data_IF_317230387495
#
_entry.id   IF_317230387495
#
_cell.length_a   1.000
_cell.length_b   1.000
_cell.length_c   1.000
_cell.angle_alpha   90.00
_cell.angle_beta   90.00
_cell.angle_gamma   90.00
#
_symmetry.space_group_name_H-M   'P 1'
#
loop_
_entity.id
_entity.type
_entity.pdbx_description
1 polymer ?
#
# COMPACT_ATOMS: atom_id res chain seq x y z
N UNK A 1 62.89 -42.45 6.39
CA UNK A 1 61.46 -42.23 7.04
C UNK A 1 61.76 -40.78 7.22
N UNK A 2 60.18 -40.65 6.24
CA UNK A 2 59.71 -39.29 6.35
C UNK A 2 58.73 -39.73 7.24
N UNK A 3 58.28 -38.95 7.96
CA UNK A 3 56.92 -38.25 8.77
C UNK A 3 57.33 -37.33 9.95
N UNK A 4 57.43 -36.16 9.38
CA UNK A 4 57.23 -34.72 10.59
C UNK A 4 56.74 -33.72 9.52
N UNK A 5 55.81 -33.20 9.32
CA UNK A 5 55.66 -31.97 8.74
C UNK A 5 53.69 -32.71 8.61
N UNK A 6 52.99 -32.57 9.40
CA UNK A 6 51.66 -32.12 9.21
C UNK A 6 50.99 -32.18 10.34
N UNK A 7 50.82 -31.42 11.09
CA UNK A 7 49.52 -31.04 12.31
C UNK A 7 49.64 -29.29 12.52
N UNK A 8 50.61 -28.15 11.02
CA UNK A 8 50.29 -26.94 11.68
C UNK A 8 49.73 -26.09 10.45
N UNK A 9 49.07 -26.47 9.92
CA UNK A 9 48.28 -25.88 8.91
C UNK A 9 46.79 -25.92 9.52
N UNK A 10 46.38 -26.56 10.19
CA UNK A 10 44.48 -26.83 10.91
C UNK A 10 44.23 -25.42 11.68
N UNK A 11 45.62 -24.91 12.31
CA UNK A 11 45.16 -23.72 13.51
C UNK A 11 45.26 -22.24 13.11
N UNK A 12 45.61 -22.05 12.08
CA UNK A 12 45.69 -20.46 11.37
C UNK A 12 44.18 -20.21 10.56
N UNK A 13 43.30 -21.36 10.23
CA UNK A 13 41.93 -21.07 9.43
C UNK A 13 41.11 -20.75 10.10
N UNK A 14 41.01 -21.18 11.47
CA UNK A 14 39.53 -20.98 12.64
C UNK A 14 39.66 -20.19 13.00
N UNK A 15 41.09 -18.95 13.21
CA UNK A 15 40.81 -17.59 13.90
C UNK A 15 40.67 -16.26 12.88
N UNK A 16 41.24 -16.82 11.88
CA UNK A 16 40.76 -16.00 11.16
C UNK A 16 39.67 -15.14 10.22
N UNK A 17 38.65 -15.81 10.84
CA UNK A 17 37.10 -15.51 10.23
C UNK A 17 36.42 -14.74 11.04
N UNK A 18 37.13 -14.55 12.85
CA UNK A 18 36.33 -14.27 13.83
C UNK A 18 36.61 -12.21 13.87
N UNK A 19 37.51 -11.64 13.01
CA UNK A 19 37.70 -10.27 13.27
C UNK A 19 37.07 -9.68 11.55
N UNK A 20 36.46 -10.24 10.52
CA UNK A 20 35.41 -9.05 9.42
C UNK A 20 33.96 -9.57 10.04
N UNK A 21 33.42 -10.03 11.07
CA UNK A 21 32.36 -9.73 11.41
C UNK A 21 31.56 -9.14 12.36
N UNK A 22 32.61 -7.38 12.11
CA UNK A 22 32.23 -6.49 12.76
C UNK A 22 31.45 -5.51 11.88
N UNK A 23 30.79 -5.45 11.10
CA UNK A 23 30.77 -4.64 9.90
C UNK A 23 28.66 -4.63 9.65
N UNK A 24 28.38 -3.82 10.99
CA UNK A 24 26.75 -3.76 11.60
C UNK A 24 26.16 -4.59 10.60
N UNK A 25 25.96 -5.65 11.54
CA UNK A 25 24.10 -5.99 11.54
C UNK A 25 23.16 -4.39 11.91
N UNK A 26 23.12 -4.07 10.86
CA UNK A 26 21.92 -3.28 11.07
C UNK A 26 20.94 -4.19 10.95
N UNK A 27 20.68 -4.12 12.48
CA UNK A 27 19.22 -4.71 12.61
C UNK A 27 18.69 -3.71 11.63
N UNK A 28 17.66 -4.29 10.57
CA UNK A 28 16.15 -3.99 10.45
C UNK A 28 16.09 -4.38 11.75
N UNK A 29 16.45 -2.93 12.64
CA UNK A 29 15.47 -2.67 13.70
C UNK A 29 13.60 -3.14 13.46
N UNK A 30 12.82 -4.04 14.35
CA UNK A 30 11.86 -3.46 14.27
C UNK A 30 11.24 -2.19 14.16
N UNK A 31 11.11 -1.43 12.80
CA UNK A 31 10.73 0.10 12.71
C UNK A 31 9.15 -0.13 13.02
N UNK A 32 8.91 0.55 13.96
CA UNK A 32 7.73 0.61 14.32
C UNK A 32 6.47 0.90 13.91
N UNK A 33 6.09 -0.15 12.84
CA UNK A 33 4.82 0.51 11.80
C UNK A 33 3.80 1.79 12.22
N UNK A 34 3.66 1.42 13.75
CA UNK A 34 2.67 2.56 14.29
C UNK A 34 3.31 3.87 14.60
N UNK A 35 4.46 4.26 14.28
CA UNK A 35 5.32 5.77 13.92
C UNK A 35 5.46 5.80 12.79
N UNK A 36 5.75 4.88 11.65
CA UNK A 36 6.24 5.40 10.36
C UNK A 36 5.19 6.33 9.80
N UNK A 37 5.70 7.54 9.06
CA UNK A 37 5.15 8.14 8.29
C UNK A 37 4.33 7.78 7.30
N UNK A 38 4.03 6.75 6.90
CA UNK A 38 3.24 6.12 5.40
C UNK A 38 2.40 5.52 6.26
N UNK A 39 2.32 5.46 7.62
CA UNK A 39 0.98 4.78 7.93
C UNK A 39 0.09 5.61 8.10
N UNK A 40 -1.21 5.40 7.56
CA UNK A 40 -2.74 6.50 7.55
C UNK A 40 -3.50 5.95 6.35
N UNK A 41 -4.62 7.37 6.11
CA UNK A 41 -5.24 7.06 5.15
C UNK A 41 -5.41 8.18 3.89
N UNK A 42 -5.20 7.82 2.78
CA UNK A 42 -4.35 8.86 1.55
C UNK A 42 -5.39 8.42 0.50
N UNK A 43 -5.43 9.84 0.18
CA UNK A 43 -6.20 10.29 -1.21
C UNK A 43 -4.79 10.12 -2.10
N UNK A 44 -5.10 8.85 -3.44
CA UNK A 44 -3.85 9.01 -4.31
C UNK A 44 -4.66 9.01 -5.71
N UNK A 45 -3.52 9.55 -6.46
CA UNK A 45 -3.60 9.77 -7.95
C UNK A 45 -2.71 9.29 -8.60
N UNK A 46 -2.96 8.34 -9.28
CA UNK A 46 -2.04 7.08 -10.31
C UNK A 46 -2.11 8.41 -11.49
N UNK A 47 -0.79 8.36 -12.20
CA UNK A 47 -0.51 9.97 -13.42
C UNK A 47 -1.11 11.00 -12.86
N UNK A 48 -0.56 11.76 -11.89
CA UNK A 48 -1.32 13.30 -11.78
C UNK A 48 -0.88 14.34 -13.24
N UNK A 49 -0.85 13.56 -14.43
CA UNK A 49 -1.04 14.63 -15.21
C UNK A 49 -2.47 14.09 -16.09
N UNK A 50 -3.31 13.48 -15.80
CA UNK A 50 -4.52 12.75 -16.39
C UNK A 50 -5.42 12.75 -15.40
N UNK A 51 -6.67 13.91 -15.87
CA UNK A 51 -7.30 14.97 -15.27
C UNK A 51 -8.73 13.88 -15.66
N UNK A 52 -8.50 12.48 -16.38
CA UNK A 52 -9.98 11.66 -16.17
C UNK A 52 -9.91 10.91 -15.34
N UNK A 53 -8.69 10.35 -14.38
CA UNK A 53 -8.63 9.49 -13.47
C UNK A 53 -9.64 10.26 -11.89
N UNK A 54 -10.05 9.33 -11.24
CA UNK A 54 -11.02 9.57 -10.18
C UNK A 54 -9.94 9.20 -8.88
N UNK A 55 -10.13 10.28 -7.95
CA UNK A 55 -8.83 9.98 -6.88
C UNK A 55 -9.28 8.18 -5.92
N UNK A 56 -8.44 7.87 -5.57
CA UNK A 56 -8.33 6.78 -5.41
C UNK A 56 -8.18 6.72 -3.51
N UNK A 57 -8.48 6.14 -2.94
CA UNK A 57 -8.14 6.11 -1.50
C UNK A 57 -7.03 4.53 -1.25
N UNK A 58 -6.50 4.96 -0.38
CA UNK A 58 -5.44 3.89 0.25
C UNK A 58 -5.65 4.02 1.99
N UNK A 59 -5.46 2.81 2.75
CA UNK A 59 -4.86 3.00 3.99
C UNK A 59 -3.76 1.75 4.63
N UNK A 60 -2.59 2.38 4.99
CA UNK A 60 -1.85 2.02 5.71
C UNK A 60 -1.73 1.84 7.36
N UNK A 61 -1.87 0.17 7.33
CA UNK A 61 -2.37 -0.06 8.97
C UNK A 61 -1.34 -0.62 9.56
N UNK A 62 -0.84 0.00 11.35
CA UNK A 62 0.21 -0.27 11.99
C UNK A 62 0.75 -1.84 12.21
N UNK A 63 -0.30 -2.62 11.48
CA UNK A 63 -0.03 -4.08 11.88
C UNK A 63 0.67 -4.33 10.00
N UNK A 64 1.02 -3.66 9.24
CA UNK A 64 0.95 -4.31 7.67
C UNK A 64 0.24 -4.41 7.19
N UNK A 65 -0.87 -4.32 7.40
CA UNK A 65 -2.13 -4.57 6.20
C UNK A 65 -2.31 -2.97 5.45
N UNK A 66 -2.53 -2.99 4.11
CA UNK A 66 -3.00 -2.46 3.40
C UNK A 66 -4.06 -2.73 2.52
N UNK A 67 -4.95 -1.46 2.65
CA UNK A 67 -6.44 -1.35 1.48
C UNK A 67 -6.11 -0.49 0.74
N UNK A 68 -7.43 -0.48 -0.25
CA UNK A 68 -6.99 0.26 -1.19
C UNK A 68 -8.41 0.88 -2.04
N UNK A 69 -8.98 1.30 -2.27
CA UNK A 69 -10.52 1.89 -3.02
C UNK A 69 -10.46 2.60 -3.62
N UNK A 70 -11.43 2.43 -5.05
CA UNK A 70 -11.29 2.76 -6.04
C UNK A 70 -12.51 3.13 -6.65
N UNK A 71 -13.04 4.26 -6.87
CA UNK A 71 -14.58 4.89 -7.25
C UNK A 71 -15.15 3.50 -8.16
N UNK A 72 -14.44 3.00 -8.81
CA UNK A 72 -15.48 1.63 -10.01
C UNK A 72 -15.60 0.17 -9.11
N UNK A 73 -16.07 0.46 -8.26
CA UNK A 73 -16.34 -1.23 -7.14
C UNK A 73 -15.37 -1.99 -6.89
N UNK A 74 -13.94 -1.51 -7.42
CA UNK A 74 -12.64 -2.22 -7.25
C UNK A 74 -12.40 -2.07 -5.81
N UNK A 75 -11.72 -2.96 -4.67
CA UNK A 75 -11.48 -2.74 -3.87
C UNK A 75 -9.93 -3.81 -3.93
N UNK A 76 -9.01 -3.43 -3.20
CA UNK A 76 -7.74 -4.30 -3.00
C UNK A 76 -7.65 -4.35 -1.59
N UNK A 77 -6.71 -5.18 -1.32
CA UNK A 77 -6.18 -5.81 -0.15
C UNK A 77 -4.61 -5.90 -0.12
N UNK A 78 -3.88 -5.58 0.72
CA UNK A 78 -2.33 -6.52 0.82
C UNK A 78 -2.15 -5.93 1.66
N UNK A 79 -0.29 -5.62 1.73
CA UNK A 79 0.27 -5.61 2.77
C UNK A 79 1.80 -4.39 2.36
N UNK A 80 2.23 -3.86 3.31
CA UNK A 80 3.09 -3.00 3.34
C UNK A 80 4.51 -3.17 4.51
N UNK A 81 5.74 -2.59 4.08
CA UNK A 81 6.60 -2.75 5.07
C UNK A 81 7.22 -1.58 4.58
N UNK A 82 7.98 -0.72 5.84
CA UNK A 82 8.89 -0.01 5.32
C UNK A 82 10.26 -0.39 4.93
N UNK A 83 11.24 0.62 4.12
CA UNK A 83 12.44 0.50 3.75
C UNK A 83 13.48 1.21 4.24
N UNK A 84 13.04 2.11 4.61
CA UNK A 84 13.60 3.42 5.34
C UNK A 84 13.12 4.23 6.66
N UNK A 85 13.18 5.22 7.06
CA UNK A 85 12.14 5.96 7.93
C UNK A 85 10.92 6.83 6.81
N UNK A 86 11.33 6.74 5.82
CA UNK A 86 10.26 7.60 4.73
C UNK A 86 9.84 7.36 4.50
N UNK A 87 10.26 6.27 3.62
CA UNK A 87 9.65 5.25 2.10
C UNK A 87 9.17 3.92 2.88
N UNK A 88 8.31 3.08 1.73
CA UNK A 88 7.99 2.06 2.15
C UNK A 88 7.50 0.85 0.65
N UNK A 89 7.57 0.15 0.80
CA UNK A 89 6.97 -1.00 -0.24
C UNK A 89 5.50 -1.55 0.33
N UNK A 90 4.47 -1.09 -0.77
CA UNK A 90 3.06 -1.75 -0.82
C UNK A 90 2.33 -2.80 -2.00
N UNK A 91 2.11 -3.53 -1.29
CA UNK A 91 1.27 -4.38 -2.46
C UNK A 91 -0.12 -4.86 -2.37
N UNK A 92 -1.22 -4.20 -3.35
CA UNK A 92 -2.35 -5.06 -3.60
C UNK A 92 -2.62 -5.81 -4.63
N UNK A 93 -3.96 -6.77 -3.95
CA UNK A 93 -4.32 -7.65 -4.59
C UNK A 93 -5.74 -7.09 -4.84
N UNK A 94 -6.00 -6.78 -5.88
CA UNK A 94 -7.66 -6.62 -6.62
C UNK A 94 -8.07 -7.81 -7.33
N UNK A 95 -9.15 -8.17 -6.63
CA UNK A 95 -9.55 -9.45 -7.23
C UNK A 95 -10.66 -8.52 -8.50
N UNK A 96 -10.99 -9.10 -9.35
CA UNK A 96 -11.62 -8.71 -10.87
C UNK A 96 -12.70 -9.29 -11.13
N UNK A 97 -14.08 -9.32 -11.70
CA UNK A 97 -15.27 -9.78 -12.28
C UNK A 97 -14.74 -10.99 -13.38
N UNK A 98 -13.51 -11.19 -13.79
CA UNK A 98 -12.42 -11.72 -15.14
C UNK A 98 -11.77 -12.79 -14.20
N UNK A 99 -10.88 -13.83 -15.35
CA UNK A 99 -10.78 -14.48 -15.29
C UNK A 99 -9.26 -14.24 -14.12
N UNK A 100 -8.63 -13.21 -13.73
CA UNK A 100 -7.37 -12.54 -13.25
C UNK A 100 -7.82 -11.97 -12.07
N UNK A 101 -6.67 -11.64 -10.81
CA UNK A 101 -6.63 -11.36 -9.95
C UNK A 101 -5.55 -9.99 -10.74
N UNK A 102 -5.09 -8.80 -10.10
CA UNK A 102 -4.78 -7.24 -10.43
C UNK A 102 -3.77 -7.84 -8.67
N UNK A 103 -2.08 -7.50 -9.52
CA UNK A 103 -1.81 -7.56 -8.31
C UNK A 103 -0.76 -5.86 -8.57
N UNK A 104 -1.11 -4.78 -7.81
CA UNK A 104 -0.28 -3.78 -8.21
C UNK A 104 1.16 -3.91 -6.99
N UNK A 105 2.45 -3.45 -7.53
CA UNK A 105 3.39 -3.21 -6.60
C UNK A 105 3.57 -2.01 -6.17
N UNK A 106 3.98 -1.17 -5.53
CA UNK A 106 4.17 0.43 -5.06
C UNK A 106 5.08 0.27 -4.73
N UNK A 107 6.56 1.57 -4.70
CA UNK A 107 7.43 2.00 -4.13
C UNK A 107 7.12 3.36 -3.49
N UNK A 108 6.51 4.06 -2.08
CA UNK A 108 6.53 5.21 -2.01
C UNK A 108 7.22 5.99 -0.90
N UNK A 109 7.92 7.43 -1.07
CA UNK A 109 8.49 8.28 0.08
C UNK A 109 7.37 8.91 0.10
N UNK A 110 7.02 9.02 1.79
CA UNK A 110 6.44 10.15 2.61
C UNK A 110 7.29 11.72 2.33
N UNK A 111 6.79 12.40 2.00
CA UNK A 111 7.62 13.86 2.40
C UNK A 111 7.86 13.82 3.43
N UNK A 112 9.00 15.31 4.16
CA UNK A 112 9.11 15.67 5.18
C UNK A 112 7.91 16.10 6.56
N UNK A 113 6.95 16.49 5.62
CA UNK A 113 5.81 17.07 6.10
C UNK A 113 5.31 15.75 6.50
N UNK A 114 4.95 14.74 6.13
CA UNK A 114 4.10 14.12 6.62
C UNK A 114 2.28 13.75 5.99
N UNK A 115 2.20 14.30 5.21
CA UNK A 115 1.38 15.00 4.76
C UNK A 115 1.06 14.57 3.49
N UNK A 116 2.23 14.19 2.35
CA UNK A 116 2.31 14.12 1.11
C UNK A 116 3.18 12.82 0.64
N UNK A 117 3.20 12.00 -0.48
CA UNK A 117 3.93 11.13 -0.34
C UNK A 117 4.19 10.86 -2.30
N UNK A 118 5.16 10.72 -2.95
CA UNK A 118 5.27 10.53 -3.89
C UNK A 118 6.00 8.54 -4.26
N UNK A 119 6.01 8.59 -5.23
CA UNK A 119 6.37 7.05 -5.91
C UNK A 119 6.24 6.22 -7.20
N UNK A 120 6.42 5.15 -7.26
CA UNK A 120 6.03 4.31 -8.72
C UNK A 120 4.96 3.17 -7.68
N UNK A 121 4.84 3.10 -9.41
CA UNK A 121 4.20 1.63 -9.55
C UNK A 121 4.05 0.46 -10.79
N UNK A 122 3.96 -0.93 -10.06
CA UNK A 122 3.83 -1.56 -11.01
C UNK A 122 2.33 -2.43 -11.37
N UNK A 123 1.74 -3.28 -12.20
CA UNK A 123 0.89 -3.62 -12.32
C UNK A 123 1.13 -5.44 -13.35
N UNK A 124 0.54 -6.19 -12.12
CA UNK A 124 0.49 -7.32 -13.37
C UNK A 124 -1.08 -8.27 -13.22
N UNK A 125 -1.17 -8.51 -13.98
CA UNK A 125 -2.80 -9.67 -14.17
C UNK A 125 -1.87 -10.86 -13.79
N UNK A 126 -2.67 -12.04 -12.63
CA UNK A 126 -2.21 -13.12 -12.66
C UNK A 126 -3.46 -13.40 -13.14
N UNK A 127 -3.96 -14.66 -13.54
CA UNK A 127 -4.47 -15.52 -14.03
C UNK A 127 -4.76 -16.89 -13.48
N UNK A 128 -3.89 -17.34 -12.80
CA UNK A 128 -3.38 -18.51 -12.00
C UNK A 128 -2.47 -18.14 -11.22
N UNK A 129 -3.08 -18.10 -9.95
CA UNK A 129 -2.64 -17.24 -8.46
C UNK A 129 -1.70 -18.91 -7.94
N UNK A 130 -2.41 -20.38 -8.57
CA UNK A 130 -1.54 -21.60 -8.28
C UNK A 130 -0.53 -21.90 -8.80
N UNK A 131 -0.41 -21.72 -10.45
CA UNK A 131 0.15 -22.09 -11.24
C UNK A 131 1.12 -21.18 -11.72
N UNK A 132 1.24 -19.81 -12.02
CA UNK A 132 2.02 -18.83 -12.69
C UNK A 132 1.84 -18.58 -14.00
N UNK A 133 0.60 -18.51 -14.71
CA UNK A 133 0.00 -18.05 -15.65
C UNK A 133 0.30 -15.66 -15.05
N UNK A 134 0.71 -15.49 -15.48
CA UNK A 134 0.49 -13.82 -15.28
C UNK A 134 0.76 -13.07 -16.70
N UNK A 135 0.32 -12.40 -16.71
CA UNK A 135 0.27 -10.76 -18.08
C UNK A 135 1.99 -10.53 -18.20
N UNK A 136 3.02 -10.57 -17.35
CA UNK A 136 3.97 -10.37 -16.50
C UNK A 136 3.89 -8.76 -16.23
N UNK A 137 5.01 -8.11 -15.63
CA UNK A 137 4.64 -6.33 -15.08
C UNK A 137 4.43 -5.38 -15.99
N UNK A 138 3.62 -4.62 -16.47
CA UNK A 138 3.30 -3.08 -16.57
C UNK A 138 3.69 -2.22 -15.53
N UNK A 139 4.25 -1.53 -16.32
CA UNK A 139 5.10 -0.02 -15.71
C UNK A 139 6.51 0.83 -16.29
N UNK A 140 6.96 1.27 -15.46
CA UNK A 140 6.82 1.93 -14.26
C UNK A 140 5.77 3.34 -14.35
N UNK A 141 4.43 3.21 -13.51
CA UNK A 141 3.75 4.21 -13.51
C UNK A 141 4.02 5.06 -12.31
N UNK A 142 3.87 6.48 -12.50
CA UNK A 142 3.55 6.77 -11.12
C UNK A 142 2.82 7.59 -10.18
N UNK A 143 2.66 7.72 -9.03
CA UNK A 143 1.99 7.94 -7.78
C UNK A 143 1.96 9.01 -7.52
N UNK A 144 1.23 10.24 -6.86
CA UNK A 144 1.40 11.01 -5.59
C UNK A 144 -0.23 10.76 -4.84
N UNK A 145 0.41 10.66 -3.31
CA UNK A 145 -0.55 10.95 -2.11
C UNK A 145 -0.72 11.73 -1.47
N UNK A 146 -1.80 12.46 -1.13
CA UNK A 146 -1.88 13.32 -0.02
C UNK A 146 -3.21 12.66 1.35
N UNK A 147 -2.46 12.75 2.54
CA UNK A 147 -3.24 12.78 3.89
C UNK A 147 -4.34 12.75 3.75
N UNK A 148 -5.30 11.93 4.15
CA UNK A 148 -6.43 12.62 4.74
C UNK A 148 -6.45 12.74 5.99
N UNK A 149 -6.74 13.83 6.68
CA UNK A 149 -7.34 14.00 7.88
C UNK A 149 -8.64 13.97 8.59
N UNK A 150 -9.27 14.33 9.61
CA UNK A 150 -10.55 14.19 9.87
C UNK A 150 -10.77 15.34 10.20
N UNK A 151 -11.74 16.31 9.22
CA UNK A 151 -12.33 17.30 9.57
C UNK A 151 -13.25 17.43 10.51
N UNK A 152 -13.46 18.20 11.39
CA UNK A 152 -14.61 18.43 12.25
C UNK A 152 -15.90 18.53 11.50
N UNK A 153 -17.18 18.43 11.69
CA UNK A 153 -18.17 18.72 11.18
C UNK A 153 -18.66 20.45 10.91
N UNK A 154 -18.51 20.42 9.68
CA UNK A 154 -19.40 22.04 9.24
C UNK A 154 -21.05 22.51 9.83
N UNK A 155 -21.26 23.85 9.73
CA UNK A 155 -22.31 24.08 9.73
C UNK A 155 -23.25 23.98 8.68
N UNK A 156 -24.47 22.54 8.49
CA UNK A 156 -25.15 22.66 8.39
C UNK A 156 -25.58 23.73 7.23
N UNK A 157 -25.53 23.76 5.83
CA UNK A 157 -26.38 25.36 4.74
C UNK A 157 -27.94 24.58 4.69
N UNK A 158 -28.47 23.35 5.13
CA UNK A 158 -30.04 23.12 4.92
C UNK A 158 -29.96 21.74 5.57
N UNK A 159 -31.36 22.01 6.55
CA UNK A 159 -31.49 20.38 6.86
C UNK A 159 -31.94 18.92 5.82
N UNK A 160 -31.97 17.71 5.97
CA UNK A 160 -32.09 16.39 5.04
C UNK A 160 -33.53 16.62 4.73
N UNK A 161 -34.42 17.63 5.42
CA UNK A 161 -36.03 17.59 4.71
C UNK A 161 -35.82 18.64 3.55
N UNK A 162 -35.35 19.62 3.84
CA UNK A 162 -35.20 20.17 2.45
C UNK A 162 -34.54 20.10 1.70
N UNK A 163 -33.45 19.14 1.94
CA UNK A 163 -32.32 18.55 0.79
C UNK A 163 -33.50 17.02 0.07
N UNK A 164 -33.71 16.09 0.69
CA UNK A 164 -35.20 15.54 0.30
C UNK A 164 -36.10 15.71 0.61
N UNK A 165 -37.26 16.52 -0.05
CA UNK A 165 -38.26 16.44 -0.14
C UNK A 165 -38.97 15.53 -0.01
N UNK A 166 -39.75 15.14 1.20
CA UNK A 166 -40.83 14.54 1.20
C UNK A 166 -41.87 14.13 -0.03
N UNK A 167 -42.12 13.49 -0.76
CA UNK A 167 -43.22 13.76 -1.47
C UNK A 167 -44.36 13.77 -0.68
N UNK A 168 -45.01 15.04 -0.88
CA UNK A 168 -46.29 15.52 -0.54
C UNK A 168 -47.46 14.59 -0.59
N UNK A 169 -47.78 13.90 0.98
CA UNK A 169 -49.06 13.49 0.60
C UNK A 169 -49.43 12.18 -0.38
N UNK A 170 -49.63 11.07 0.29
CA UNK A 170 -50.28 9.69 -0.60
C UNK A 170 -51.76 10.38 -1.31
N UNK A 171 -51.99 10.99 -2.48
CA UNK A 171 -52.92 11.51 -2.89
C UNK A 171 -54.70 10.87 -2.32
N UNK A 172 -55.66 11.41 -1.63
CA UNK A 172 -56.76 11.10 -0.79
C UNK A 172 -57.41 10.36 -1.96
N UNK A 173 -57.44 8.92 -1.59
CA UNK A 173 -58.46 8.06 -2.60
C UNK A 173 -60.01 8.81 -2.76
N UNK A 174 -59.88 8.83 -3.69
CA UNK A 174 -61.24 9.38 -4.30
C UNK A 174 -62.37 8.40 -4.19
N UNK A 175 -63.40 8.60 -3.41
CA UNK A 175 -65.06 7.60 -2.94
C UNK A 175 -65.19 7.02 -4.71
N UNK A 176 -65.19 6.03 -4.65
CA UNK A 176 -66.38 5.31 -5.46
C UNK A 176 -67.78 5.53 -5.46
N UNK A 177 -68.38 6.86 -6.18
CA UNK A 177 -69.68 6.74 -6.63
C UNK A 177 -70.60 5.53 -7.47
#
# INVERSE_FOLDING_TARGET
MRRTSLLWLSAVIVFGVLLIGGGRLVAAQDASLADHPAKGAWSVASDPGDTEFSPRLAILSADGSAFFVSGYETTGVGRWEPTSDTAAIVSFTVVTDGPAQIVIRASIETAPDGESFTGTFTIEAVFDPAGGSTSGEIGPGTIEGTRLLAEAPGTPAMTFEEFFPQPEGTPEATPAT
#
